data_IF_859277344443
#
_entry.id   IF_859277344443
#
_cell.length_a   1.000
_cell.length_b   1.000
_cell.length_c   1.000
_cell.angle_alpha   90.00
_cell.angle_beta   90.00
_cell.angle_gamma   90.00
#
_symmetry.space_group_name_H-M   'P 1'
#
loop_
_entity.id
_entity.type
_entity.pdbx_description
1 polymer ?
#
# COMPACT_ATOMS: atom_id res chain seq x y z
N UNK A 1 1.85 -32.08 -11.47
CA UNK A 1 1.82 -30.63 -11.35
C UNK A 1 0.11 -30.36 -11.60
N UNK A 2 -1.16 -30.05 -10.19
CA UNK A 2 -2.31 -29.48 -10.90
C UNK A 2 -2.02 -28.47 -11.34
N UNK A 3 -2.85 -28.42 -12.51
CA UNK A 3 -3.14 -27.04 -13.20
C UNK A 3 -3.96 -25.75 -12.94
N UNK A 4 -4.82 -26.05 -12.02
CA UNK A 4 -5.61 -24.65 -11.09
C UNK A 4 -4.24 -23.96 -10.61
N UNK A 5 -3.75 -23.92 -9.85
CA UNK A 5 -2.90 -23.26 -8.74
C UNK A 5 -1.69 -22.43 -9.76
N UNK A 6 -1.44 -23.44 -10.89
CA UNK A 6 -0.17 -22.24 -11.79
C UNK A 6 -0.72 -21.31 -12.44
N UNK A 7 -2.03 -20.77 -12.97
CA UNK A 7 -2.33 -20.20 -13.27
C UNK A 7 -2.54 -19.27 -12.36
N UNK A 8 -2.84 -19.26 -11.14
CA UNK A 8 -3.21 -18.31 -10.17
C UNK A 8 -1.52 -17.97 -10.02
N UNK A 9 -0.43 -18.48 -10.09
CA UNK A 9 0.65 -18.39 -9.55
C UNK A 9 1.37 -17.58 -10.83
N UNK A 10 1.12 -17.87 -12.28
CA UNK A 10 1.25 -16.58 -13.30
C UNK A 10 0.65 -15.26 -12.80
N UNK A 11 -0.71 -15.73 -12.60
CA UNK A 11 -1.35 -13.84 -12.57
C UNK A 11 -1.04 -13.21 -11.20
N UNK A 12 -0.79 -13.59 -10.60
CA UNK A 12 -0.11 -12.80 -9.17
C UNK A 12 1.10 -12.38 -9.84
N UNK A 13 2.46 -13.02 -10.15
CA UNK A 13 4.11 -12.32 -10.94
C UNK A 13 3.39 -11.50 -11.79
N UNK A 14 3.12 -11.55 -12.81
CA UNK A 14 1.98 -9.99 -13.79
C UNK A 14 1.74 -9.05 -12.61
N UNK A 15 0.67 -9.44 -11.86
CA UNK A 15 -0.31 -8.35 -11.54
C UNK A 15 1.07 -7.22 -10.23
N UNK A 16 1.46 -8.19 -10.09
CA UNK A 16 2.83 -7.63 -8.68
C UNK A 16 3.99 -7.24 -8.84
N UNK A 17 4.22 -7.71 -9.56
CA UNK A 17 5.72 -7.51 -10.18
C UNK A 17 5.88 -6.61 -11.45
N UNK A 18 5.54 -7.48 -12.14
CA UNK A 18 5.09 -6.73 -14.28
C UNK A 18 4.05 -5.31 -13.89
N UNK A 19 3.21 -5.03 -13.62
CA UNK A 19 2.70 -3.87 -13.54
C UNK A 19 3.06 -2.40 -12.80
N UNK A 20 3.68 -2.52 -11.73
CA UNK A 20 4.57 -1.59 -11.10
C UNK A 20 5.42 -1.45 -11.92
N UNK A 21 6.64 -2.23 -12.11
CA UNK A 21 7.72 -2.05 -13.01
C UNK A 21 7.66 -0.78 -14.26
N UNK A 22 6.31 -1.63 -14.91
CA UNK A 22 5.99 -1.34 -16.27
C UNK A 22 5.34 0.21 -16.31
N UNK A 23 5.15 0.15 -14.93
CA UNK A 23 3.93 1.96 -14.80
C UNK A 23 5.32 2.93 -14.62
N UNK A 24 5.87 2.18 -13.50
CA UNK A 24 7.41 3.27 -13.10
C UNK A 24 8.17 3.36 -14.40
N UNK A 25 8.59 2.54 -15.49
CA UNK A 25 9.16 2.91 -16.28
C UNK A 25 9.07 3.97 -17.28
N UNK A 26 7.49 4.28 -17.49
CA UNK A 26 6.76 5.16 -18.37
C UNK A 26 6.68 6.74 -17.34
N UNK A 27 7.97 7.32 -17.54
CA UNK A 27 7.89 8.95 -17.23
C UNK A 27 6.34 9.75 -17.08
N UNK A 28 5.87 9.26 -17.80
CA UNK A 28 4.34 10.05 -17.87
C UNK A 28 3.55 9.26 -16.87
N UNK A 29 3.68 8.17 -16.69
CA UNK A 29 2.62 7.08 -15.56
C UNK A 29 2.60 8.04 -13.92
N UNK A 30 4.14 7.90 -13.99
CA UNK A 30 4.40 9.15 -12.60
C UNK A 30 4.14 10.15 -12.24
N UNK A 31 3.53 11.08 -13.40
CA UNK A 31 3.23 12.72 -13.41
C UNK A 31 1.54 12.44 -13.23
N UNK A 32 0.79 11.37 -12.95
CA UNK A 32 -0.60 11.38 -13.11
C UNK A 32 -0.91 10.24 -11.90
N UNK A 33 -1.03 10.82 -10.95
CA UNK A 33 -1.79 10.86 -9.42
C UNK A 33 -2.81 9.69 -9.30
N UNK A 34 -3.85 9.94 -11.04
CA UNK A 34 -5.19 8.21 -10.99
C UNK A 34 -4.20 7.66 -10.99
N UNK A 35 -3.37 7.01 -12.09
CA UNK A 35 -2.64 5.98 -12.65
C UNK A 35 -1.55 5.71 -11.63
N UNK A 36 -1.04 6.16 -10.61
CA UNK A 36 0.01 6.01 -9.27
C UNK A 36 -1.35 5.62 -8.36
N UNK A 37 -2.32 6.09 -7.82
CA UNK A 37 -3.52 5.34 -7.23
C UNK A 37 -3.73 3.91 -7.45
N UNK A 38 -4.22 3.90 -8.61
CA UNK A 38 -4.41 2.69 -9.18
C UNK A 38 -3.39 1.47 -8.89
N UNK A 39 -2.63 1.57 -9.76
CA UNK A 39 -1.55 1.10 -9.94
C UNK A 39 -0.85 0.51 -7.80
N UNK A 40 -0.88 1.57 -7.08
CA UNK A 40 -0.59 1.45 -6.03
C UNK A 40 -1.75 0.26 -5.35
N UNK A 41 -3.19 0.21 -5.43
CA UNK A 41 -4.67 -0.73 -4.97
C UNK A 41 -3.99 -2.04 -5.88
N UNK A 42 -3.76 -1.92 -7.10
CA UNK A 42 -3.80 -3.36 -7.73
C UNK A 42 -2.34 -4.09 -6.94
N UNK A 43 -0.97 -3.50 -6.55
CA UNK A 43 -0.08 -4.33 -6.22
C UNK A 43 -0.75 -4.40 -4.82
N UNK A 44 -1.46 -3.46 -4.03
CA UNK A 44 -2.06 -3.95 -2.46
C UNK A 44 -2.75 -5.62 -2.95
N UNK A 45 -3.38 -5.20 -3.54
CA UNK A 45 -4.53 -6.76 -3.81
C UNK A 45 -3.59 -7.90 -4.24
N UNK A 46 -2.50 -7.41 -5.09
CA UNK A 46 -1.84 -8.25 -5.72
C UNK A 46 -0.78 -8.84 -4.51
N UNK A 47 -0.54 -8.46 -3.90
CA UNK A 47 0.33 -9.11 -1.92
C UNK A 47 -0.26 -9.65 -1.52
N UNK A 48 -1.60 -9.09 -1.24
CA UNK A 48 -2.66 -10.03 -0.61
C UNK A 48 -2.84 -11.53 -0.88
N UNK A 49 -3.35 -11.40 -2.36
CA UNK A 49 -3.29 -12.65 -2.70
C UNK A 49 -2.31 -13.94 -2.80
N UNK A 50 -1.11 -12.81 -2.71
CA UNK A 50 0.01 -13.94 -2.53
C UNK A 50 0.00 -14.68 -1.64
N UNK A 51 -0.05 -13.80 -0.16
CA UNK A 51 -0.53 -14.51 1.21
C UNK A 51 -1.70 -15.79 1.05
N UNK A 52 -3.11 -15.14 0.67
CA UNK A 52 -3.97 -16.36 0.36
C UNK A 52 -3.41 -17.20 -0.43
N UNK A 53 -2.61 -17.29 -1.44
CA UNK A 53 -2.61 -18.37 -2.43
C UNK A 53 -0.68 -19.65 -1.77
N UNK A 54 -0.52 -19.29 -0.78
CA UNK A 54 0.70 -19.50 -0.02
C UNK A 54 -0.05 -20.38 1.37
N UNK A 55 -0.93 -19.43 1.99
CA UNK A 55 -1.46 -20.20 2.99
C UNK A 55 -2.35 -21.59 2.97
N UNK A 56 -3.53 -21.11 1.78
CA UNK A 56 -4.55 -22.38 1.63
C UNK A 56 -3.91 -23.49 1.28
N UNK A 57 -3.21 -23.60 0.34
CA UNK A 57 -2.17 -24.80 -0.06
C UNK A 57 -1.22 -25.53 1.05
N UNK A 58 -0.73 -24.48 1.65
CA UNK A 58 0.11 -24.66 3.24
C UNK A 58 -0.72 -25.44 4.11
N UNK A 59 -1.65 -24.97 3.92
CA UNK A 59 -3.01 -25.73 5.30
C UNK A 59 -3.42 -26.91 4.61
N UNK A 60 -3.77 -26.75 3.35
CA UNK A 60 -4.47 -28.08 2.98
C UNK A 60 -3.54 -29.43 2.81
N UNK A 61 -2.28 -28.88 2.69
CA UNK A 61 -1.31 -30.21 2.65
C UNK A 61 -0.76 -30.53 3.68
N UNK A 62 -0.85 -30.14 4.70
CA UNK A 62 -0.09 -30.26 6.12
C UNK A 62 -1.26 -31.31 7.17
N UNK A 63 -2.38 -31.75 6.26
CA UNK A 63 -2.81 -32.91 6.99
C UNK A 63 -2.34 -34.02 6.69
N UNK A 64 -1.85 -34.85 7.95
CA UNK A 64 -0.73 -35.77 7.89
C UNK A 64 -1.86 -36.90 6.66
N UNK A 65 -2.60 -37.08 6.99
CA UNK A 65 -3.88 -38.21 5.87
C UNK A 65 -3.80 -37.77 4.63
N UNK A 66 -3.28 -38.47 3.68
CA UNK A 66 -2.96 -38.48 2.26
C UNK A 66 -4.55 -38.65 1.90
N UNK A 67 -5.32 -39.50 2.36
CA UNK A 67 -6.71 -39.46 1.66
C UNK A 67 -8.05 -38.65 1.56
N UNK A 68 -7.76 -37.31 2.55
CA UNK A 68 -8.88 -36.21 2.05
C UNK A 68 -8.07 -35.26 1.23
N UNK A 69 -8.35 -35.24 -0.04
CA UNK A 69 -7.71 -33.74 -0.84
C UNK A 69 -9.07 -32.77 -1.10
N UNK A 70 -9.51 -32.14 0.62
CA UNK A 70 -10.48 -31.47 1.15
C UNK A 70 -10.37 -30.45 0.16
N UNK A 71 -10.78 -29.69 -1.12
CA UNK A 71 -10.71 -28.31 -1.80
C UNK A 71 -11.66 -27.54 -0.49
N UNK A 72 -10.80 -26.54 -0.42
CA UNK A 72 -11.24 -25.25 0.83
C UNK A 72 -12.07 -24.79 -0.32
N UNK A 73 -13.79 -24.72 0.61
CA UNK A 73 -14.31 -23.61 -0.27
C UNK A 73 -14.40 -22.28 1.23
N UNK A 74 -13.67 -21.34 0.86
CA UNK A 74 -14.51 -20.09 1.47
C UNK A 74 -15.93 -19.66 2.23
N UNK A 75 -15.91 -19.89 3.83
CA UNK A 75 -17.15 -19.79 4.17
C UNK A 75 -17.60 -18.25 3.79
N UNK A 76 -18.39 -17.90 4.08
CA UNK A 76 -19.23 -16.53 4.41
C UNK A 76 -18.54 -15.63 4.96
N UNK A 77 -18.59 -16.29 6.17
CA UNK A 77 -17.77 -15.83 7.64
C UNK A 77 -17.06 -15.35 7.27
N UNK A 78 -15.73 -15.85 6.71
CA UNK A 78 -14.57 -15.74 6.42
C UNK A 78 -14.54 -14.51 5.78
N UNK A 79 -14.89 -14.44 4.81
CA UNK A 79 -15.06 -13.01 3.89
C UNK A 79 -15.78 -11.47 4.54
N UNK A 80 -16.67 -11.86 5.74
CA UNK A 80 -17.40 -10.69 6.49
C UNK A 80 -16.27 -10.37 7.20
N UNK A 81 -15.43 -11.85 8.21
CA UNK A 81 -14.06 -11.23 9.26
C UNK A 81 -13.40 -10.27 7.94
N UNK A 82 -13.03 -10.95 7.05
CA UNK A 82 -11.84 -9.87 6.21
C UNK A 82 -12.42 -8.41 6.23
N UNK A 83 -13.52 -8.40 5.60
CA UNK A 83 -13.81 -6.91 5.14
C UNK A 83 -14.39 -6.21 6.37
N UNK A 84 -14.74 -7.08 7.75
CA UNK A 84 -14.59 -6.43 9.17
C UNK A 84 -13.45 -5.85 9.56
N UNK A 85 -12.42 -6.43 9.10
CA UNK A 85 -10.83 -5.93 9.33
C UNK A 85 -10.88 -4.57 8.76
N UNK A 86 -10.90 -4.64 7.23
CA UNK A 86 -10.68 -3.72 6.54
C UNK A 86 -11.59 -2.26 6.80
N UNK A 87 -12.78 -2.42 7.07
CA UNK A 87 -13.43 -1.49 7.68
C UNK A 87 -12.86 -0.93 9.11
N UNK A 88 -12.37 -2.00 9.89
CA UNK A 88 -12.08 -1.34 11.96
C UNK A 88 -11.14 -0.49 11.36
N UNK A 89 -9.87 -1.13 10.20
CA UNK A 89 -8.70 -0.36 10.03
C UNK A 89 -8.88 0.79 9.50
N UNK A 90 -10.03 1.29 8.48
CA UNK A 90 -10.55 2.69 8.10
C UNK A 90 -11.15 3.58 9.23
N UNK A 91 -11.74 2.82 9.66
CA UNK A 91 -13.04 3.66 11.00
C UNK A 91 -11.60 3.75 11.89
N UNK A 92 -10.71 3.59 12.54
CA UNK A 92 -9.85 4.12 13.35
C UNK A 92 -8.79 4.87 12.31
N UNK A 93 -8.31 4.64 11.41
CA UNK A 93 -7.76 6.36 10.48
C UNK A 93 -8.31 6.96 10.15
N UNK A 94 -9.93 6.62 10.24
CA UNK A 94 -10.83 8.23 10.03
C UNK A 94 -10.87 8.94 11.55
N UNK A 95 -10.91 8.11 12.49
CA UNK A 95 -10.75 8.30 13.61
C UNK A 95 -9.65 9.59 14.20
N UNK A 96 -8.21 9.10 14.07
CA UNK A 96 -7.18 8.94 14.28
C UNK A 96 -6.95 10.47 13.56
N UNK A 97 -7.18 10.90 12.16
CA UNK A 97 -7.66 11.97 11.13
C UNK A 97 -8.52 13.10 12.22
N UNK A 98 -9.53 12.69 12.62
CA UNK A 98 -9.84 13.61 13.37
C UNK A 98 -9.49 13.74 14.92
N UNK A 99 -8.85 13.23 15.39
CA UNK A 99 -8.01 13.40 16.84
C UNK A 99 -6.54 14.21 16.85
N UNK A 100 -5.95 13.62 16.23
CA UNK A 100 -4.55 14.56 15.58
C UNK A 100 -4.54 15.41 14.58
N UNK A 101 -3.74 16.45 14.53
CA UNK A 101 -3.46 17.14 13.31
C UNK A 101 -2.65 16.02 12.29
N UNK A 102 -2.84 15.54 11.40
CA UNK A 102 -2.20 14.95 10.20
C UNK A 102 -0.87 15.58 9.62
N UNK A 103 -0.47 16.97 10.00
CA UNK A 103 0.72 17.41 9.63
C UNK A 103 1.04 18.48 11.05
N UNK A 104 1.93 17.70 11.28
CA UNK A 104 3.10 18.54 12.29
C UNK A 104 3.37 20.27 12.04
N UNK A 105 2.83 20.94 12.76
CA UNK A 105 2.89 21.83 12.78
C UNK A 105 4.68 22.85 13.26
N UNK A 106 4.86 22.04 13.79
CA UNK A 106 6.89 22.08 13.78
C UNK A 106 7.26 21.98 12.63
N UNK A 107 7.20 21.15 11.69
CA UNK A 107 7.90 21.08 10.23
C UNK A 107 7.11 21.83 9.22
N UNK A 108 5.82 22.38 9.58
CA UNK A 108 5.57 24.00 8.46
C UNK A 108 6.25 24.89 9.16
N UNK A 109 6.59 25.11 10.22
CA UNK A 109 7.12 26.10 10.61
C UNK A 109 8.51 26.78 10.08
N UNK A 110 8.92 25.05 10.56
CA UNK A 110 10.35 25.53 10.18
C UNK A 110 10.80 25.07 8.62
N UNK A 111 9.87 24.91 7.85
CA UNK A 111 10.07 25.03 6.35
C UNK A 111 9.50 26.44 6.00
N UNK A 112 8.92 27.05 6.63
CA UNK A 112 8.39 28.63 6.21
C UNK A 112 9.99 29.86 6.97
N UNK A 113 10.47 29.31 7.88
CA UNK A 113 11.59 30.24 8.38
C UNK A 113 12.65 30.29 7.60
N UNK A 114 12.55 28.59 7.03
CA UNK A 114 13.80 28.35 5.67
C UNK A 114 13.36 29.13 4.27
N UNK A 115 12.16 29.43 3.99
CA UNK A 115 12.13 30.09 3.11
C UNK A 115 12.01 31.74 3.27
N UNK A 116 12.33 32.18 4.48
CA UNK A 116 12.04 33.25 4.68
C UNK A 116 13.34 34.25 4.16
N UNK A 117 13.06 34.75 3.15
CA UNK A 117 14.42 35.40 2.43
C UNK A 117 14.02 36.96 2.63
N UNK A 118 15.08 37.56 3.43
CA UNK A 118 14.86 38.87 3.45
C UNK A 118 15.80 39.49 2.36
N UNK A 119 15.26 40.80 1.90
CA UNK A 119 16.04 41.65 0.74
C UNK A 119 16.56 42.95 1.78
N UNK A 120 17.99 42.48 1.44
CA UNK A 120 18.86 43.55 1.81
C UNK A 120 19.30 44.74 0.79
N UNK A 121 18.91 45.29 0.29
CA UNK A 121 18.90 46.45 -0.81
C UNK A 121 18.50 45.77 -1.85
N UNK A 122 19.63 45.67 -2.62
CA UNK A 122 19.61 45.33 -4.31
C UNK A 122 19.44 43.20 -3.85
N UNK A 123 20.06 42.82 -3.22
CA UNK A 123 20.45 40.91 -3.00
C UNK A 123 19.18 40.61 -2.34
N UNK A 124 18.73 39.43 -2.81
CA UNK A 124 17.88 38.74 -1.41
C UNK A 124 18.59 37.84 -1.00
N UNK A 125 18.83 37.80 0.30
CA UNK A 125 19.44 36.67 0.93
C UNK A 125 19.06 35.45 1.76
N UNK A 126 18.63 34.64 1.88
CA UNK A 126 17.87 33.42 2.99
C UNK A 126 18.40 33.82 4.21
N UNK A 127 17.02 34.18 4.54
CA UNK A 127 17.55 34.99 6.02
C UNK A 127 17.31 33.78 7.20
N UNK A 128 18.11 32.71 7.21
CA UNK A 128 18.09 31.92 8.75
C UNK A 128 18.41 32.32 9.75
N UNK A 129 17.10 32.95 10.44
CA UNK A 129 17.30 32.85 11.98
C UNK A 129 17.93 32.46 12.89
N UNK A 130 19.66 32.47 13.01
CA UNK A 130 20.08 31.89 13.75
C UNK A 130 19.97 32.32 15.41
N UNK A 131 18.43 31.46 16.20
CA UNK A 131 18.45 32.12 17.96
C UNK A 131 19.22 31.31 18.62
N UNK A 132 20.85 32.12 19.06
CA UNK A 132 21.27 31.61 20.16
C UNK A 132 20.66 31.27 21.25
#
# INVERSE_FOLDING_TARGET
MQAPWNLWFIAFTGLTYFLPVALWLFKWTRRNLWIMSIACISVNIGMWLERFLIIVPGLAQKQMFTFDWYTYAPSAVEITIIGGTFALVTLLMLLFSKVLPLIPLYDIKEGDILKTEIKIGRATVPAVFRED
#
